data_IF_989911167746
#
_entry.id   IF_989911167746
#
_cell.length_a   1.000
_cell.length_b   1.000
_cell.length_c   1.000
_cell.angle_alpha   90.00
_cell.angle_beta   90.00
_cell.angle_gamma   90.00
#
_symmetry.space_group_name_H-M   'P 1'
#
loop_
_entity.id
_entity.type
_entity.pdbx_description
1 polymer ?
#
# COMPACT_ATOMS: atom_id res chain seq x y z
N UNK A 1 12.55 6.55 4.93
CA UNK A 1 12.54 5.63 6.75
C UNK A 1 14.30 5.76 6.87
N UNK A 2 14.55 5.05 6.31
CA UNK A 2 16.24 4.42 6.67
C UNK A 2 17.54 5.56 6.66
N UNK A 3 16.88 6.06 5.63
CA UNK A 3 17.48 7.55 5.59
C UNK A 3 17.53 8.98 6.60
N UNK A 4 16.50 9.17 6.90
CA UNK A 4 16.37 9.97 8.04
C UNK A 4 16.72 9.27 9.61
N UNK A 5 16.88 8.25 9.53
CA UNK A 5 17.02 7.19 10.68
C UNK A 5 18.73 7.30 10.99
N UNK A 6 19.24 7.18 9.71
CA UNK A 6 20.76 7.38 9.77
C UNK A 6 21.40 9.05 9.48
N UNK A 7 20.20 9.84 9.82
CA UNK A 7 20.65 11.05 9.65
C UNK A 7 20.40 11.30 11.07
N UNK A 8 19.37 10.73 12.23
CA UNK A 8 19.27 11.14 13.48
C UNK A 8 20.38 10.22 13.92
N UNK A 9 20.65 8.98 13.67
CA UNK A 9 21.94 8.20 14.39
C UNK A 9 23.04 9.29 14.24
N UNK A 10 23.07 9.63 13.23
CA UNK A 10 24.47 10.51 12.60
C UNK A 10 24.67 12.00 13.46
N UNK A 11 23.49 12.43 13.64
CA UNK A 11 23.33 13.59 14.45
C UNK A 11 23.40 13.56 16.21
N UNK A 12 23.03 12.32 16.15
CA UNK A 12 23.25 11.99 18.13
C UNK A 12 25.01 11.85 18.12
N UNK A 13 25.57 11.28 17.11
CA UNK A 13 26.86 10.78 17.58
C UNK A 13 27.80 11.76 17.11
N UNK A 14 27.40 12.84 16.57
CA UNK A 14 28.55 13.84 15.83
C UNK A 14 28.01 15.41 16.70
N UNK A 15 29.27 16.04 16.86
CA UNK A 15 29.28 17.38 17.67
C UNK A 15 28.85 18.19 16.06
N UNK A 16 27.95 19.34 16.82
CA UNK A 16 27.25 20.16 15.95
C UNK A 16 28.09 21.33 13.93
N UNK A 17 29.72 20.70 14.70
CA UNK A 17 30.47 21.32 14.02
C UNK A 17 32.17 20.04 13.13
N UNK A 18 31.41 18.83 13.68
CA UNK A 18 32.35 17.91 12.97
C UNK A 18 31.68 17.42 11.74
N UNK A 19 32.44 17.78 10.70
CA UNK A 19 32.28 17.24 9.58
C UNK A 19 31.98 15.57 8.85
N UNK A 20 31.16 15.12 8.48
CA UNK A 20 30.56 14.13 8.44
C UNK A 20 30.54 13.60 6.74
N UNK A 21 31.27 12.86 6.67
CA UNK A 21 31.34 12.39 5.45
C UNK A 21 29.85 11.81 4.85
N UNK A 22 29.09 11.97 3.79
CA UNK A 22 28.01 11.60 3.21
C UNK A 22 27.78 10.88 1.79
N UNK A 23 27.49 9.98 1.61
CA UNK A 23 27.86 9.43 0.03
C UNK A 23 26.21 10.05 -0.82
N UNK A 24 26.36 11.05 -1.75
CA UNK A 24 24.90 11.61 -2.21
C UNK A 24 25.12 10.93 -3.34
N UNK A 25 23.74 10.87 -4.43
CA UNK A 25 23.11 10.65 -5.76
C UNK A 25 23.32 11.77 -6.04
N UNK A 26 23.83 11.60 -7.00
CA UNK A 26 23.74 12.75 -8.30
C UNK A 26 22.70 12.08 -9.53
N UNK A 27 22.76 11.12 -9.66
CA UNK A 27 22.20 9.89 -10.56
C UNK A 27 21.98 8.82 -10.00
N UNK A 28 21.08 8.27 -11.16
CA UNK A 28 20.88 6.59 -10.79
C UNK A 28 22.08 6.12 -10.32
N UNK A 29 23.13 6.46 -11.37
CA UNK A 29 24.77 4.85 -11.44
C UNK A 29 25.34 6.27 -11.03
N UNK A 30 25.44 7.40 -10.49
CA UNK A 30 26.64 8.62 -10.32
C UNK A 30 26.32 8.64 -8.98
N UNK A 31 27.33 8.30 -7.75
CA UNK A 31 27.28 8.66 -6.46
C UNK A 31 28.89 9.74 -6.11
N UNK A 32 28.35 10.94 -5.31
CA UNK A 32 29.74 11.21 -5.14
C UNK A 32 29.94 11.85 -3.08
N UNK A 33 31.01 11.38 -2.94
CA UNK A 33 31.02 11.60 -1.37
C UNK A 33 31.46 13.20 -1.41
N UNK A 34 30.72 13.76 -0.18
CA UNK A 34 31.31 15.07 0.33
C UNK A 34 30.94 14.59 1.58
N UNK A 35 31.63 15.94 2.30
CA UNK A 35 31.99 16.18 3.75
C UNK A 35 31.21 17.51 3.88
N UNK A 36 29.79 17.33 4.69
CA UNK A 36 28.81 17.82 4.96
C UNK A 36 28.64 18.17 6.87
N UNK A 37 28.72 19.19 7.23
CA UNK A 37 28.27 19.29 8.59
C UNK A 37 26.49 18.51 9.02
N UNK A 38 26.08 17.61 10.12
CA UNK A 38 24.84 17.25 10.28
C UNK A 38 24.07 18.25 10.61
N UNK A 39 22.76 17.83 9.35
CA UNK A 39 21.80 18.48 9.50
C UNK A 39 20.24 18.23 10.66
N UNK A 40 20.24 18.82 11.15
CA UNK A 40 18.94 19.15 12.01
C UNK A 40 17.24 19.07 11.50
N UNK A 41 17.28 19.34 10.08
CA UNK A 41 16.11 19.76 8.81
C UNK A 41 16.73 18.28 7.86
N UNK A 42 14.95 18.16 7.21
CA UNK A 42 14.72 17.46 6.23
C UNK A 42 14.24 18.04 5.09
N UNK A 43 14.44 17.91 3.66
CA UNK A 43 13.51 17.80 2.98
C UNK A 43 13.07 16.97 2.19
N UNK A 44 11.32 17.02 2.57
CA UNK A 44 10.65 15.75 2.17
C UNK A 44 9.42 16.54 1.24
N UNK A 45 9.60 15.19 0.11
CA UNK A 45 8.79 15.08 -1.51
C UNK A 45 6.89 14.59 -1.19
N UNK A 46 6.34 15.88 -0.90
CA UNK A 46 4.94 15.12 -0.44
C UNK A 46 4.41 14.91 -1.69
N UNK A 47 4.44 14.96 -2.84
CA UNK A 47 3.92 15.11 -4.14
C UNK A 47 3.58 16.20 -4.48
N UNK A 48 2.50 16.37 -6.12
CA UNK A 48 1.98 17.53 -6.42
C UNK A 48 3.07 18.77 -6.01
N UNK A 49 3.99 18.51 -6.67
CA UNK A 49 5.13 19.65 -7.03
C UNK A 49 5.29 20.05 -5.54
N UNK A 50 5.32 19.63 -4.82
CA UNK A 50 5.51 20.48 -3.07
C UNK A 50 6.29 19.56 -2.79
N UNK A 51 7.21 20.61 -1.74
CA UNK A 51 8.62 19.85 -0.96
C UNK A 51 8.70 20.88 0.53
N UNK A 52 8.42 20.13 1.41
CA UNK A 52 8.39 21.20 2.63
C UNK A 52 9.84 20.43 3.65
N UNK A 53 10.32 21.17 4.46
CA UNK A 53 11.11 21.45 5.07
C UNK A 53 10.50 20.63 6.69
N UNK A 54 11.26 19.85 6.90
CA UNK A 54 10.52 19.10 8.46
C UNK A 54 11.80 18.90 9.41
N UNK A 55 11.74 18.79 10.69
CA UNK A 55 13.07 18.47 11.61
C UNK A 55 12.99 16.83 11.44
N UNK A 56 14.06 16.63 12.11
CA UNK A 56 14.34 14.66 11.45
C UNK A 56 13.09 14.73 12.59
N UNK A 57 12.63 14.09 13.77
CA UNK A 57 11.70 14.26 14.74
C UNK A 57 10.53 13.94 13.64
N UNK A 58 10.25 15.54 13.43
CA UNK A 58 9.31 15.33 12.64
C UNK A 58 8.65 14.34 11.53
N UNK A 59 9.67 14.59 10.66
CA UNK A 59 9.92 13.96 9.28
C UNK A 59 9.81 12.09 9.94
N UNK A 60 10.90 11.86 10.70
CA UNK A 60 10.52 10.32 11.64
C UNK A 60 8.93 10.01 11.61
N UNK A 61 8.11 10.82 12.38
CA UNK A 61 6.32 10.56 13.04
C UNK A 61 6.14 10.76 11.57
N UNK A 62 6.19 12.03 10.80
CA UNK A 62 5.41 11.36 9.39
C UNK A 62 5.30 10.14 8.68
N UNK A 63 6.74 9.71 8.47
CA UNK A 63 6.87 8.45 7.59
C UNK A 63 6.91 7.26 8.06
N UNK A 64 6.69 6.84 9.62
CA UNK A 64 5.89 5.89 10.19
C UNK A 64 4.29 5.93 10.34
N UNK A 65 3.73 7.34 10.32
CA UNK A 65 2.39 7.48 10.27
C UNK A 65 2.19 7.07 8.79
N UNK A 66 2.85 7.38 7.93
CA UNK A 66 2.54 7.04 6.56
C UNK A 66 2.96 5.47 6.03
N UNK A 67 3.33 4.85 6.89
CA UNK A 67 4.25 3.65 6.59
C UNK A 67 3.01 2.50 7.42
N UNK A 68 2.21 2.84 8.54
CA UNK A 68 1.36 2.38 9.09
C UNK A 68 -0.11 2.63 8.51
N UNK A 69 0.08 3.66 7.87
CA UNK A 69 -1.49 3.99 6.89
C UNK A 69 -1.39 2.88 5.63
N UNK A 70 -0.71 3.21 5.28
CA UNK A 70 -0.07 2.14 4.30
C UNK A 70 0.12 0.28 4.62
N UNK A 71 0.31 0.03 5.70
CA UNK A 71 -0.03 -1.55 6.37
C UNK A 71 -1.29 -1.58 6.38
N UNK A 72 -2.41 -0.43 7.17
CA UNK A 72 -3.60 -1.11 7.76
C UNK A 72 -4.39 -0.89 6.26
N UNK A 73 -4.40 0.10 5.49
CA UNK A 73 -4.54 -0.10 3.83
C UNK A 73 -4.64 -1.86 3.29
N UNK A 74 -3.09 -2.10 3.44
CA UNK A 74 -2.80 -3.47 2.84
C UNK A 74 -3.68 -4.41 3.54
N UNK A 75 -3.95 -4.24 4.86
CA UNK A 75 -4.50 -5.55 5.40
C UNK A 75 -6.21 -5.31 5.40
N UNK A 76 -6.67 -3.88 4.83
CA UNK A 76 -8.25 -3.75 4.80
C UNK A 76 -8.06 -4.79 3.43
N UNK A 77 -7.29 -4.21 1.97
CA UNK A 77 -7.69 -4.62 0.48
C UNK A 77 -7.85 -5.82 0.87
N UNK A 78 -7.02 -6.85 1.81
CA UNK A 78 -6.71 -8.60 1.92
C UNK A 78 -8.33 -8.76 2.04
N UNK A 79 -8.16 -8.27 2.98
CA UNK A 79 -9.95 -8.85 4.16
C UNK A 79 -11.13 -8.67 2.64
N UNK A 80 -11.26 -7.52 2.18
CA UNK A 80 -11.96 -6.90 0.76
C UNK A 80 -11.74 -8.11 -0.02
N UNK A 81 -10.46 -8.38 -0.32
CA UNK A 81 -10.23 -9.49 -1.24
C UNK A 81 -11.27 -10.96 -0.88
N UNK A 82 -10.66 -11.21 -0.02
CA UNK A 82 -10.81 -12.59 1.06
C UNK A 82 -12.83 -12.69 0.73
N UNK A 83 -13.36 -11.22 1.29
CA UNK A 83 -15.08 -11.39 0.81
C UNK A 83 -15.27 -11.42 -0.49
N UNK A 84 -14.94 -10.68 -1.41
CA UNK A 84 -15.11 -10.63 -2.94
C UNK A 84 -15.16 -11.60 -3.08
N UNK A 85 -13.73 -12.92 -2.78
CA UNK A 85 -13.87 -13.98 -3.42
C UNK A 85 -14.70 -14.77 -2.97
N UNK A 86 -15.55 -14.80 -1.69
CA UNK A 86 -16.64 -15.37 -1.18
C UNK A 86 -18.09 -15.01 -1.97
N UNK A 87 -18.03 -13.96 -2.09
CA UNK A 87 -19.11 -13.08 -2.71
C UNK A 87 -19.38 -14.03 -4.48
N UNK A 88 -18.28 -14.22 -4.84
CA UNK A 88 -17.72 -14.35 -6.48
C UNK A 88 -18.47 -16.21 -6.38
N UNK A 89 -17.79 -17.35 -5.36
CA UNK A 89 -18.27 -18.34 -5.21
C UNK A 89 -19.57 -18.35 -4.66
N UNK A 90 -20.02 -17.59 -3.95
CA UNK A 90 -21.61 -17.60 -3.59
C UNK A 90 -22.55 -17.13 -4.98
N UNK A 91 -21.96 -16.44 -5.37
CA UNK A 91 -23.01 -15.72 -6.51
C UNK A 91 -23.08 -16.86 -7.48
N UNK A 92 -22.11 -17.63 -8.33
CA UNK A 92 -21.49 -19.07 -8.60
C UNK A 92 -23.03 -19.86 -8.66
N UNK A 93 -22.74 -20.60 -6.91
CA UNK A 93 -23.61 -21.29 -7.25
C UNK A 93 -25.04 -20.85 -6.98
N UNK A 94 -25.65 -19.64 -6.37
CA UNK A 94 -27.08 -18.99 -6.69
C UNK A 94 -27.27 -19.42 -8.45
N UNK A 95 -26.57 -18.51 -9.13
CA UNK A 95 -26.52 -19.05 -10.64
C UNK A 95 -27.14 -20.47 -11.11
N UNK A 96 -26.15 -21.12 -10.75
CA UNK A 96 -26.28 -22.38 -11.02
C UNK A 96 -27.80 -23.71 -10.56
N UNK A 97 -27.94 -22.97 -9.22
CA UNK A 97 -29.09 -23.32 -8.49
C UNK A 97 -30.53 -22.40 -9.13
N UNK A 98 -30.51 -21.65 -9.84
CA UNK A 98 -31.87 -20.57 -10.49
C UNK A 98 -31.78 -21.12 -11.65
N UNK A 99 -30.69 -21.87 -12.45
CA UNK A 99 -30.43 -22.27 -13.97
C UNK A 99 -31.09 -23.70 -13.76
N UNK A 100 -30.63 -24.92 -12.94
CA UNK A 100 -31.28 -26.09 -12.53
C UNK A 100 -32.97 -25.92 -12.09
N UNK A 101 -33.04 -24.68 -11.61
CA UNK A 101 -34.46 -24.76 -10.92
C UNK A 101 -35.36 -24.81 -12.37
N UNK A 102 -34.92 -23.51 -13.41
CA UNK A 102 -35.33 -23.21 -14.53
C UNK A 102 -35.38 -24.16 -15.26
N UNK A 103 -34.42 -25.11 -15.64
CA UNK A 103 -34.66 -26.50 -15.98
C UNK A 103 -36.04 -27.21 -15.80
N UNK A 104 -35.79 -27.62 -14.44
CA UNK A 104 -36.81 -28.50 -14.04
C UNK A 104 -38.34 -28.04 -14.12
N UNK A 105 -38.52 -26.74 -13.93
CA UNK A 105 -39.67 -26.02 -14.06
C UNK A 105 -40.13 -25.90 -15.56
N UNK A 106 -39.78 -25.91 -16.63
CA UNK A 106 -39.72 -26.26 -18.05
C UNK A 106 -39.71 -27.43 -18.68
N UNK A 107 -39.23 -29.01 -17.53
CA UNK A 107 -39.90 -30.29 -17.77
C UNK A 107 -40.76 -30.74 -16.96
N UNK A 108 -41.09 -29.70 -16.46
CA UNK A 108 -42.58 -30.38 -15.31
C UNK A 108 -43.63 -29.84 -16.44
N UNK A 109 -43.64 -28.92 -17.20
CA UNK A 109 -44.30 -27.85 -18.01
C UNK A 109 -44.75 -28.90 -18.98
N UNK A 110 -43.53 -29.11 -20.06
CA UNK A 110 -43.30 -30.06 -21.01
C UNK A 110 -44.18 -31.36 -20.74
N UNK A 111 -43.79 -32.28 -19.78
CA UNK A 111 -44.28 -33.30 -18.89
C UNK A 111 -45.66 -33.19 -19.19
N UNK A 112 -46.72 -32.15 -18.56
CA UNK A 112 -48.07 -31.88 -18.24
C UNK A 112 -49.12 -31.64 -19.49
N UNK A 113 -47.94 -30.92 -20.76
CA UNK A 113 -48.57 -30.58 -21.83
C UNK A 113 -48.90 -32.30 -22.85
N UNK A 114 -47.62 -33.18 -22.53
CA UNK A 114 -47.94 -34.09 -23.32
C UNK A 114 -48.79 -35.05 -22.93
N UNK A 115 -49.06 -35.16 -21.61
CA UNK A 115 -49.89 -36.14 -21.05
C UNK A 115 -51.35 -35.82 -20.87
N UNK A 116 -51.56 -34.67 -21.76
CA UNK A 116 -52.78 -34.30 -22.18
C UNK A 116 -53.69 -34.50 -23.45
N UNK A 117 -52.70 -35.00 -24.70
CA UNK A 117 -53.06 -36.32 -25.61
C UNK A 117 -53.05 -38.03 -25.41
#
# INVERSE_FOLDING_TARGET
>A
MYVVEHLVSKSSEASEDEPTEYTYQLAENIWSKASAPPSKTVCLWLGANCMLEYTLDEALDLLKTNENNARTTLSSLEEDMAFLRDQITTTEVNIARTHNYGVKLRQAAKAKEAGKS
#
